data_IF_675869981792
#
_entry.id   IF_675869981792
#
_cell.length_a   1.000
_cell.length_b   1.000
_cell.length_c   1.000
_cell.angle_alpha   90.00
_cell.angle_beta   90.00
_cell.angle_gamma   90.00
#
_symmetry.space_group_name_H-M   'P 1'
#
loop_
_entity.id
_entity.type
_entity.pdbx_description
1 polymer ?
#
# COMPACT_ATOMS: atom_id res chain seq x y z
N UNK A 1 6.45 -3.13 4.22
CA UNK A 1 6.35 -3.39 5.09
C UNK A 1 7.80 -4.13 5.79
N UNK A 2 8.38 -3.82 7.50
CA UNK A 2 9.17 -3.65 7.84
C UNK A 2 9.07 -4.94 8.74
N UNK A 3 10.00 -5.06 9.21
CA UNK A 3 10.05 -6.24 10.23
C UNK A 3 11.18 -6.28 11.98
N UNK A 4 10.51 -5.86 12.87
CA UNK A 4 11.28 -5.65 14.08
C UNK A 4 11.54 -6.65 15.08
N UNK A 5 12.89 -6.92 15.77
CA UNK A 5 13.05 -7.89 16.35
C UNK A 5 13.62 -6.75 17.83
N UNK A 6 12.89 -7.98 18.91
CA UNK A 6 12.78 -7.25 20.56
C UNK A 6 13.67 -8.57 21.44
N UNK A 7 14.63 -8.69 21.95
CA UNK A 7 15.19 -9.54 22.59
C UNK A 7 14.83 -8.36 24.39
N UNK A 8 13.80 -9.31 25.00
CA UNK A 8 13.80 -8.57 26.70
C UNK A 8 14.03 -9.97 27.17
N UNK A 9 15.22 -9.73 28.32
CA UNK A 9 15.33 -10.56 29.34
C UNK A 9 14.36 -10.89 30.46
N UNK A 10 13.74 -11.45 31.22
CA UNK A 10 12.70 -11.90 31.95
C UNK A 10 12.89 -10.63 33.28
N UNK A 11 14.38 -10.78 33.46
CA UNK A 11 15.39 -10.21 34.67
C UNK A 11 15.74 -8.91 34.00
N UNK A 12 15.37 -7.56 34.58
CA UNK A 12 16.57 -6.43 34.27
C UNK A 12 16.16 -6.42 33.12
N UNK A 13 14.98 -6.45 32.19
CA UNK A 13 14.72 -6.47 30.65
C UNK A 13 13.48 -5.02 30.59
N UNK A 14 13.63 -3.96 31.94
CA UNK A 14 12.38 -2.94 32.05
C UNK A 14 12.61 -1.96 30.63
N UNK A 15 14.38 -1.37 30.42
CA UNK A 15 14.42 -0.62 29.48
C UNK A 15 14.14 -1.23 27.92
N UNK A 16 14.72 -2.29 27.56
CA UNK A 16 14.28 -2.93 26.76
C UNK A 16 12.62 -3.35 26.14
N UNK A 17 11.82 -3.67 27.34
CA UNK A 17 10.60 -3.20 27.03
C UNK A 17 9.97 -2.37 26.85
N UNK A 18 10.62 -0.99 27.88
CA UNK A 18 9.90 0.89 27.17
C UNK A 18 10.14 0.64 26.26
N UNK A 19 11.23 0.46 25.40
CA UNK A 19 11.67 0.86 24.11
C UNK A 19 10.89 0.00 23.18
N UNK A 20 10.34 -1.04 23.48
CA UNK A 20 9.31 -1.68 22.83
C UNK A 20 7.87 -0.99 22.52
N UNK A 21 7.61 -0.41 23.58
CA UNK A 21 6.52 -0.08 24.00
C UNK A 21 6.58 1.21 22.94
N UNK A 22 7.48 2.06 23.54
CA UNK A 22 7.71 2.90 22.73
C UNK A 22 7.82 3.27 21.03
N UNK A 23 8.55 2.05 21.02
CA UNK A 23 8.15 1.35 19.81
C UNK A 23 6.73 1.12 18.84
N UNK A 24 5.71 0.16 19.30
CA UNK A 24 4.81 -0.07 19.71
C UNK A 24 3.41 1.09 19.26
N UNK A 25 4.00 2.44 19.81
CA UNK A 25 3.33 3.46 19.75
C UNK A 25 3.75 4.17 18.66
N UNK A 26 4.48 4.40 18.39
CA UNK A 26 5.23 5.57 16.86
C UNK A 26 5.12 4.94 15.74
N UNK A 27 4.50 3.62 15.35
CA UNK A 27 4.52 3.19 14.10
C UNK A 27 3.00 1.99 14.08
N UNK A 28 2.82 1.94 12.93
CA UNK A 28 1.49 1.30 12.54
C UNK A 28 1.84 -0.19 12.44
N UNK A 29 1.28 -0.92 13.74
CA UNK A 29 1.07 -1.98 13.55
C UNK A 29 0.75 -2.92 13.02
N UNK A 30 1.01 -3.82 12.10
CA UNK A 30 0.53 -5.34 11.87
C UNK A 30 -0.18 -6.32 12.35
N UNK A 31 1.18 -6.63 13.19
CA UNK A 31 1.37 -8.23 13.72
C UNK A 31 2.18 -8.02 14.75
N UNK A 32 1.70 -8.85 15.87
CA UNK A 32 2.77 -8.72 16.91
C UNK A 32 3.09 -10.44 17.27
N UNK A 33 4.20 -11.12 17.56
CA UNK A 33 4.13 -12.87 17.32
C UNK A 33 5.12 -12.27 19.01
N UNK A 34 5.24 -13.40 19.88
CA UNK A 34 6.04 -13.43 20.88
C UNK A 34 6.31 -14.68 21.53
N UNK A 35 7.73 -14.89 21.98
CA UNK A 35 7.63 -16.53 22.29
C UNK A 35 8.98 -16.33 23.16
N UNK A 36 8.58 -17.26 24.33
CA UNK A 36 9.18 -16.92 25.45
C UNK A 36 10.62 -18.41 25.45
N UNK A 37 11.47 -17.84 25.31
CA UNK A 37 12.86 -18.50 25.35
C UNK A 37 13.71 -18.84 26.20
N UNK A 38 14.20 -19.89 26.62
CA UNK A 38 15.02 -20.49 28.00
C UNK A 38 16.35 -21.43 27.53
N UNK A 39 17.22 -21.13 27.57
CA UNK A 39 18.64 -21.26 26.94
C UNK A 39 19.51 -22.62 27.97
N UNK A 40 19.04 -22.10 29.11
CA UNK A 40 19.74 -23.11 30.23
C UNK A 40 20.38 -21.96 31.43
N UNK A 41 20.79 -20.58 30.54
CA UNK A 41 21.96 -19.49 31.13
C UNK A 41 21.00 -18.29 31.44
N UNK A 42 19.79 -18.67 30.99
CA UNK A 42 18.53 -17.54 30.82
C UNK A 42 17.25 -17.35 30.07
N UNK A 43 16.31 -16.69 30.81
CA UNK A 43 15.26 -16.36 29.85
C UNK A 43 14.79 -15.19 29.36
N UNK A 44 14.49 -15.11 28.24
CA UNK A 44 14.20 -14.13 27.42
C UNK A 44 12.75 -13.58 26.69
N UNK A 45 11.88 -12.89 26.20
CA UNK A 45 10.78 -12.85 25.62
C UNK A 45 11.71 -12.62 24.25
N UNK A 46 11.58 -13.17 23.05
CA UNK A 46 11.51 -13.11 21.51
C UNK A 46 10.05 -12.28 20.98
N UNK A 47 10.09 -10.72 20.80
CA UNK A 47 9.13 -10.41 20.20
C UNK A 47 9.54 -9.91 18.60
N UNK A 48 8.52 -10.37 18.30
CA UNK A 48 8.63 -10.26 16.36
C UNK A 48 7.48 -8.77 15.92
N UNK A 49 7.91 -7.90 15.92
CA UNK A 49 6.80 -7.03 15.46
C UNK A 49 7.21 -6.69 13.87
N UNK A 50 5.77 -6.81 13.41
CA UNK A 50 5.55 -6.47 11.87
C UNK A 50 4.73 -5.56 11.97
N UNK A 51 5.29 -4.38 10.91
CA UNK A 51 4.66 -2.74 11.52
C UNK A 51 5.38 -2.52 9.83
N UNK A 52 3.89 -0.90 9.15
CA UNK A 52 3.85 -0.27 8.36
C UNK A 52 5.13 0.65 9.04
N UNK A 53 6.43 0.99 8.15
CA UNK A 53 6.97 2.13 8.50
C UNK A 53 6.68 3.40 7.67
N UNK A 54 6.28 4.50 8.11
CA UNK A 54 6.02 5.60 7.74
C UNK A 54 7.45 6.38 6.76
N UNK A 55 8.79 6.35 7.50
CA UNK A 55 9.70 6.17 6.59
C UNK A 55 10.26 5.62 5.19
N UNK A 56 9.57 4.26 5.07
CA UNK A 56 9.54 4.16 3.40
C UNK A 56 8.78 5.56 2.70
N UNK A 57 9.43 6.95 2.15
CA UNK A 57 9.55 8.10 1.07
C UNK A 57 8.42 6.90 0.52
N UNK A 58 7.08 6.59 0.46
CA UNK A 58 6.11 7.23 -0.59
C UNK A 58 5.77 9.09 -0.27
N UNK A 59 6.22 9.58 -0.73
CA UNK A 59 6.60 11.05 -0.77
C UNK A 59 5.21 11.85 -0.38
N UNK A 60 5.21 11.90 1.29
CA UNK A 60 3.58 12.71 1.74
C UNK A 60 4.32 14.12 1.50
N UNK A 61 4.49 14.67 0.75
CA UNK A 61 4.26 15.68 0.11
C UNK A 61 2.95 15.91 -0.11
N UNK A 62 2.13 16.58 0.95
CA UNK A 62 1.03 17.26 1.09
C UNK A 62 0.58 17.93 -0.97
N UNK A 63 0.32 16.55 -1.54
CA UNK A 63 -0.46 16.27 -2.33
C UNK A 63 -1.60 17.05 -1.97
N UNK A 64 -1.96 18.54 -2.16
CA UNK A 64 -2.75 19.10 -2.60
C UNK A 64 -3.98 18.21 -3.01
N UNK A 65 -5.24 18.14 -2.03
CA UNK A 65 -6.15 17.17 -2.52
C UNK A 65 -6.65 17.49 -3.70
N UNK A 66 -5.91 17.00 -4.85
CA UNK A 66 -6.58 17.49 -6.34
C UNK A 66 -7.76 16.84 -6.65
N UNK A 67 -9.33 17.90 -6.57
CA UNK A 67 -10.32 17.91 -6.78
C UNK A 67 -10.35 17.11 -8.41
N UNK A 68 -10.40 15.49 -8.69
CA UNK A 68 -10.04 15.43 -10.00
C UNK A 68 -11.28 15.83 -10.84
N UNK A 69 -12.30 16.36 -10.02
CA UNK A 69 -13.52 16.71 -10.77
C UNK A 69 -13.64 18.61 -11.68
N UNK A 70 -12.85 19.13 -10.50
CA UNK A 70 -12.17 20.31 -11.00
C UNK A 70 -11.10 20.55 -12.30
N UNK A 71 -10.64 19.07 -12.76
CA UNK A 71 -9.05 18.90 -13.23
C UNK A 71 -9.25 18.13 -14.33
N UNK A 72 -10.27 16.84 -14.36
CA UNK A 72 -10.55 16.18 -15.59
C UNK A 72 -11.98 17.11 -16.25
N UNK A 73 -11.59 17.40 -17.16
CA UNK A 73 -12.91 16.84 -18.33
C UNK A 73 -14.57 15.69 -18.17
N UNK A 74 -15.35 15.85 -18.64
CA UNK A 74 -16.61 15.15 -18.28
C UNK A 74 -16.16 14.04 -18.81
N UNK A 75 -15.98 13.60 -20.17
CA UNK A 75 -15.42 12.40 -20.71
C UNK A 75 -14.31 11.42 -19.90
N UNK A 76 -13.18 12.48 -19.33
CA UNK A 76 -12.22 12.10 -18.53
C UNK A 76 -12.31 11.49 -17.40
N UNK A 77 -13.39 12.09 -16.54
CA UNK A 77 -13.79 12.10 -15.17
C UNK A 77 -14.64 10.69 -15.14
N UNK A 78 -15.53 10.81 -16.69
CA UNK A 78 -16.27 9.49 -16.45
C UNK A 78 -15.34 8.09 -16.69
N UNK A 79 -14.85 8.05 -17.48
CA UNK A 79 -13.09 7.14 -17.37
C UNK A 79 -13.05 6.59 -16.22
N UNK A 80 -12.50 7.76 -15.59
CA UNK A 80 -12.01 7.80 -13.49
C UNK A 80 -12.62 7.10 -12.82
N UNK A 81 -14.03 7.79 -12.85
CA UNK A 81 -14.73 6.57 -12.16
C UNK A 81 -14.81 5.33 -12.39
N UNK A 82 -15.20 4.98 -13.75
CA UNK A 82 -15.13 3.52 -13.97
C UNK A 82 -13.48 3.07 -13.38
N UNK A 83 -12.42 3.31 -13.72
CA UNK A 83 -11.21 2.85 -13.23
C UNK A 83 -11.54 2.74 -11.77
N UNK A 84 -11.89 3.46 -10.68
CA UNK A 84 -11.89 3.27 -9.42
C UNK A 84 -13.10 2.22 -9.31
N UNK A 85 -13.79 2.61 -9.50
CA UNK A 85 -14.95 0.90 -9.32
C UNK A 85 -13.74 -0.58 -9.75
N UNK A 86 -13.38 -0.73 -11.12
CA UNK A 86 -12.35 -1.56 -11.34
C UNK A 86 -11.37 -1.48 -9.98
N UNK A 87 -10.59 -0.76 -10.17
CA UNK A 87 -9.32 -0.92 -9.36
C UNK A 87 -9.94 -1.08 -7.23
N UNK A 88 -11.34 -1.20 -7.25
CA UNK A 88 -12.12 -1.65 -5.93
C UNK A 88 -12.48 -2.71 -6.60
N UNK A 89 -13.10 -3.52 -7.36
CA UNK A 89 -13.28 -4.70 -7.45
C UNK A 89 -11.70 -5.75 -7.36
N UNK A 90 -10.81 -4.99 -7.77
CA UNK A 90 -9.58 -5.73 -8.22
C UNK A 90 -9.00 -6.05 -6.47
N UNK A 91 -9.02 -4.94 -5.94
CA UNK A 91 -8.44 -4.90 -4.71
C UNK A 91 -8.78 -5.46 -3.91
N UNK A 92 -10.52 -5.95 -3.90
CA UNK A 92 -11.45 -6.86 -3.17
C UNK A 92 -10.95 -8.15 -3.70
N UNK A 93 -10.36 -8.66 -4.59
CA UNK A 93 -10.62 -10.11 -5.58
C UNK A 93 -8.81 -10.13 -4.91
N UNK A 94 -7.83 -9.44 -4.68
CA UNK A 94 -6.47 -10.10 -4.36
C UNK A 94 -6.75 -9.78 -2.83
N UNK A 95 -7.44 -9.41 -1.93
CA UNK A 95 -7.57 -8.75 -0.71
C UNK A 95 -6.49 -8.19 -0.37
N UNK A 96 -6.22 -6.91 -1.06
CA UNK A 96 -5.06 -5.62 -0.59
C UNK A 96 -5.93 -4.44 -0.50
N UNK A 97 -5.45 -3.38 -0.52
CA UNK A 97 -6.27 -1.86 -0.36
C UNK A 97 -5.79 -1.34 -1.77
N UNK A 98 -6.98 -0.53 -2.16
CA UNK A 98 -7.17 -0.16 -3.26
C UNK A 98 -5.89 0.57 -4.12
N UNK A 99 -4.84 1.54 -2.96
CA UNK A 99 -4.07 1.72 -2.89
C UNK A 99 -2.79 1.33 -3.80
N UNK A 100 -2.93 0.50 -2.98
CA UNK A 100 -1.90 -1.10 -3.56
C UNK A 100 -2.07 -1.54 -5.02
N UNK A 101 -2.85 -1.61 -5.36
CA UNK A 101 -3.43 -1.35 -6.74
C UNK A 101 -3.12 -0.43 -7.94
N UNK A 102 -3.16 0.49 -7.57
CA UNK A 102 -3.43 1.94 -8.18
C UNK A 102 -3.78 3.09 -7.59
N UNK A 103 -2.44 4.09 -7.50
CA UNK A 103 -2.96 5.56 -6.60
C UNK A 103 -3.84 5.97 -7.80
N UNK A 104 -4.50 7.05 -7.00
CA UNK A 104 -5.24 7.90 -7.79
C UNK A 104 -4.77 8.97 -8.85
N UNK A 105 -3.55 9.48 -8.62
CA UNK A 105 -3.06 10.50 -9.78
C UNK A 105 -2.30 9.07 -10.65
N UNK A 106 -2.64 8.15 -10.50
CA UNK A 106 -2.39 6.81 -11.55
C UNK A 106 -3.30 6.82 -12.47
N UNK A 107 -4.52 6.61 -11.68
CA UNK A 107 -6.11 6.39 -12.31
C UNK A 107 -6.35 7.78 -13.24
N UNK A 108 -5.98 8.87 -12.65
CA UNK A 108 -6.49 10.18 -13.25
C UNK A 108 -5.30 10.36 -14.49
N UNK A 109 -4.05 10.07 -14.36
CA UNK A 109 -3.10 9.98 -15.49
C UNK A 109 -3.55 9.15 -16.98
N UNK A 110 -4.51 8.00 -16.60
CA UNK A 110 -5.10 7.14 -16.97
C UNK A 110 -5.89 7.74 -18.12
N UNK A 111 -6.83 7.94 -17.30
CA UNK A 111 -8.38 9.04 -17.24
C UNK A 111 -8.20 9.75 -18.49
N UNK A 112 -6.80 10.65 -18.39
CA UNK A 112 -6.80 12.04 -19.40
C UNK A 112 -6.84 10.94 -20.54
N UNK A 113 -5.91 9.63 -20.86
CA UNK A 113 -5.64 9.70 -21.98
C UNK A 113 -7.22 8.89 -23.24
N UNK A 114 -6.81 9.31 -24.12
CA UNK A 114 -8.70 9.19 -25.11
C UNK A 114 -7.95 7.72 -25.62
N UNK A 115 -7.25 6.85 -25.73
CA UNK A 115 -6.96 5.12 -25.76
C UNK A 115 -5.95 4.82 -24.35
N UNK A 116 -6.47 3.70 -24.28
CA UNK A 116 -5.51 2.83 -22.90
C UNK A 116 -4.39 2.19 -24.03
N UNK A 117 -3.75 2.68 -24.43
CA UNK A 117 -2.51 2.01 -25.20
C UNK A 117 -1.30 1.42 -24.41
N UNK A 118 -0.56 0.36 -24.68
CA UNK A 118 0.71 -0.32 -23.59
C UNK A 118 1.55 1.04 -24.09
N UNK A 119 1.68 1.95 -25.08
CA UNK A 119 2.57 2.88 -25.02
C UNK A 119 2.08 4.65 -24.59
N UNK A 120 0.77 4.19 -24.13
CA UNK A 120 0.54 5.63 -23.37
C UNK A 120 0.17 5.56 -22.19
N UNK A 121 0.12 4.28 -21.73
CA UNK A 121 -0.04 4.10 -20.34
C UNK A 121 1.49 4.28 -19.29
N UNK A 122 2.48 3.92 -20.47
CA UNK A 122 3.78 3.83 -20.16
C UNK A 122 4.63 5.35 -19.68
N UNK A 123 3.74 6.01 -20.19
CA UNK A 123 4.01 7.82 -20.04
C UNK A 123 3.39 8.50 -18.93
N UNK A 124 2.58 7.35 -18.30
CA UNK A 124 1.91 7.98 -17.05
C UNK A 124 2.60 7.69 -15.38
N UNK A 125 3.67 8.54 -15.24
CA UNK A 125 4.16 8.89 -14.15
C UNK A 125 3.87 7.60 -12.95
N UNK A 126 4.44 6.87 -12.74
CA UNK A 126 3.88 5.76 -11.34
C UNK A 126 3.59 4.28 -12.36
N UNK A 127 3.32 4.21 -13.34
CA UNK A 127 2.72 2.86 -13.79
C UNK A 127 4.46 2.32 -15.01
N UNK A 128 4.53 1.34 -14.61
CA UNK A 128 5.50 0.19 -15.16
C UNK A 128 4.92 -0.55 -15.93
N UNK A 129 5.29 -1.23 -16.56
CA UNK A 129 5.13 -2.50 -17.80
C UNK A 129 3.68 -3.35 -16.95
N UNK A 130 4.36 -3.91 -15.93
CA UNK A 130 3.70 -4.84 -15.31
C UNK A 130 2.21 -4.20 -15.02
N UNK A 131 1.89 -2.86 -14.41
CA UNK A 131 0.76 -2.02 -14.00
C UNK A 131 0.10 -2.01 -15.35
N UNK A 132 0.32 -1.59 -16.27
CA UNK A 132 -0.02 -1.16 -17.52
C UNK A 132 -0.64 -2.60 -18.35
N UNK A 133 -0.34 -3.88 -18.18
CA UNK A 133 -0.77 -4.80 -18.15
C UNK A 133 -1.66 -5.50 -17.37
N UNK A 134 -1.96 -5.21 -16.36
CA UNK A 134 -2.79 -4.96 -15.10
C UNK A 134 -3.93 -4.36 -15.16
N UNK A 135 -4.04 -3.34 -15.56
CA UNK A 135 -5.15 -2.49 -15.92
C UNK A 135 -5.42 -3.03 -17.33
N UNK A 136 -5.08 -3.28 -18.16
CA UNK A 136 -5.57 -3.43 -19.75
C UNK A 136 -6.39 -4.88 -19.27
N UNK A 137 -5.45 -5.36 -18.56
CA UNK A 137 -6.75 -6.86 -18.34
C UNK A 137 -7.88 -6.77 -17.06
N UNK A 138 -7.67 -5.41 -16.30
CA UNK A 138 -8.77 -5.49 -16.00
C UNK A 138 -9.84 -4.79 -16.38
N UNK A 139 -9.51 -3.93 -17.19
CA UNK A 139 -10.16 -3.03 -18.86
C UNK A 139 -10.84 -3.92 -19.60
N UNK A 140 -10.60 -4.66 -20.23
CA UNK A 140 -10.89 -5.61 -20.87
C UNK A 140 -11.82 -6.60 -20.48
N UNK A 141 -11.69 -7.26 -19.53
CA UNK A 141 -12.41 -8.07 -19.07
C UNK A 141 -13.64 -7.45 -18.24
N UNK A 142 -13.84 -5.89 -18.49
CA UNK A 142 -15.42 -5.02 -18.13
C UNK A 142 -15.90 -5.09 -19.69
N UNK A 143 -15.16 -4.70 -20.44
CA UNK A 143 -15.86 -4.66 -21.70
C UNK A 143 -16.11 -5.77 -22.70
N UNK A 144 -16.01 -6.79 -22.06
CA UNK A 144 -15.80 -8.32 -23.10
C UNK A 144 -17.22 -8.75 -22.15
N UNK A 145 -17.85 -8.49 -21.14
CA UNK A 145 -18.79 -8.31 -19.88
C UNK A 145 -19.82 -7.62 -19.79
N UNK A 146 -20.28 -7.01 -21.10
CA UNK A 146 -21.60 -6.32 -21.28
C UNK A 146 -21.62 -6.37 -22.48
#
# INVERSE_FOLDING_TARGET
MQIKYFTIPVFGGEKLNEDLNVFLRSKKILRVENQLVSDGQGSFWCVCVRYLDDSTHYDKRERKKIDYREVLDEASFERFSRLREIRKQAAKQENVEVYLIFTNEELAGLARLAELTPASMKTVKGIGEKKAEKIRALFYLETAGG
#
